data_IF_091286372200
#
_entry.id   IF_091286372200
#
_cell.length_a   1.000
_cell.length_b   1.000
_cell.length_c   1.000
_cell.angle_alpha   90.00
_cell.angle_beta   90.00
_cell.angle_gamma   90.00
#
_symmetry.space_group_name_H-M   'P 1'
#
loop_
_entity.id
_entity.type
_entity.pdbx_description
1 polymer ?
#
# COMPACT_ATOMS: atom_id res chain seq x y z
N UNK A 1 -27.21 -15.77 47.55
CA UNK A 1 -27.99 -15.84 46.59
C UNK A 1 -26.61 -15.09 45.36
N UNK A 2 -25.64 -15.71 44.89
CA UNK A 2 -24.90 -15.30 43.88
C UNK A 2 -24.91 -14.88 42.47
N UNK A 3 -25.67 -14.25 41.84
CA UNK A 3 -26.16 -13.74 40.28
C UNK A 3 -24.94 -14.26 39.53
N UNK A 4 -25.29 -15.64 38.79
CA UNK A 4 -24.44 -16.15 37.56
C UNK A 4 -24.66 -15.55 36.54
N UNK A 5 -23.51 -14.48 36.33
CA UNK A 5 -23.32 -14.11 34.83
C UNK A 5 -22.96 -15.36 34.03
N UNK A 6 -24.22 -15.49 33.34
CA UNK A 6 -23.83 -16.20 31.81
C UNK A 6 -23.19 -15.71 30.68
N UNK A 7 -21.74 -15.63 30.32
CA UNK A 7 -21.00 -15.06 29.65
C UNK A 7 -21.91 -15.95 28.36
N UNK A 8 -23.15 -15.38 27.71
CA UNK A 8 -23.35 -15.49 26.06
C UNK A 8 -21.97 -15.56 25.06
N UNK A 9 -21.99 -16.92 24.12
CA UNK A 9 -21.19 -17.41 23.27
C UNK A 9 -21.54 -15.92 22.14
N UNK A 10 -21.01 -15.22 22.38
CA UNK A 10 -20.91 -13.69 20.63
C UNK A 10 -19.94 -14.50 20.20
N UNK A 11 -19.81 -15.28 19.11
CA UNK A 11 -19.23 -15.34 17.93
C UNK A 11 -18.50 -13.80 17.37
N UNK A 12 -17.46 -13.79 18.49
CA UNK A 12 -16.26 -12.44 18.12
C UNK A 12 -16.17 -12.18 16.58
N UNK A 13 -16.49 -11.72 15.74
CA UNK A 13 -15.75 -11.44 14.40
C UNK A 13 -14.66 -10.76 14.49
N UNK A 14 -13.68 -11.51 14.29
CA UNK A 14 -12.13 -11.56 14.12
C UNK A 14 -12.21 -9.88 13.42
N UNK A 15 -11.92 -8.59 14.29
CA UNK A 15 -11.84 -7.39 13.98
C UNK A 15 -10.22 -7.73 13.22
N UNK A 16 -10.09 -8.25 11.52
CA UNK A 16 -9.20 -7.90 10.94
C UNK A 16 -8.61 -6.67 10.76
N UNK A 17 -7.87 -6.88 11.49
CA UNK A 17 -6.83 -5.13 11.26
C UNK A 17 -6.18 -4.80 10.45
N UNK A 18 -5.93 -3.63 9.73
CA UNK A 18 -5.17 -3.44 8.81
C UNK A 18 -3.94 -3.94 9.01
N UNK A 19 -2.84 -4.27 8.36
CA UNK A 19 -1.53 -4.62 8.11
C UNK A 19 -0.63 -3.46 7.29
N UNK A 20 0.57 -3.47 7.74
CA UNK A 20 1.57 -2.44 7.21
C UNK A 20 2.11 -2.67 5.51
N UNK A 21 1.99 -2.21 4.82
CA UNK A 21 3.08 -2.49 3.24
C UNK A 21 3.93 -2.96 4.03
N UNK A 22 4.52 -4.34 3.07
CA UNK A 22 5.53 -4.63 3.09
C UNK A 22 6.29 -4.49 1.80
N UNK A 23 7.37 -3.53 1.72
CA UNK A 23 8.04 -3.34 0.36
C UNK A 23 9.10 -4.52 -0.09
N UNK A 24 9.69 -5.37 0.41
CA UNK A 24 10.27 -6.44 -0.08
C UNK A 24 9.62 -7.23 -0.94
N UNK A 25 8.39 -8.23 -1.13
CA UNK A 25 7.74 -9.08 -1.52
C UNK A 25 8.65 -8.67 -3.01
N UNK A 26 8.81 -9.65 -3.92
CA UNK A 26 8.80 -10.19 -5.18
C UNK A 26 8.57 -11.15 -5.47
N UNK A 27 8.34 -11.33 -6.86
CA UNK A 27 7.95 -12.48 -7.45
C UNK A 27 8.60 -13.34 -7.68
N UNK A 28 8.56 -14.69 -6.97
CA UNK A 28 10.00 -15.54 -7.15
C UNK A 28 9.86 -16.24 -8.69
N UNK A 29 8.96 -16.34 -9.50
CA UNK A 29 8.68 -18.07 -10.47
C UNK A 29 8.61 -16.85 -11.86
N UNK A 30 9.13 -17.50 -12.82
CA UNK A 30 9.38 -16.52 -14.21
C UNK A 30 7.78 -15.83 -14.27
N UNK A 31 6.60 -17.07 -14.60
CA UNK A 31 5.59 -16.17 -14.35
C UNK A 31 4.81 -15.66 -13.94
N UNK A 32 5.25 -15.33 -12.60
CA UNK A 32 4.55 -14.02 -11.95
C UNK A 32 5.51 -13.13 -12.05
N UNK A 33 6.46 -13.17 -12.61
CA UNK A 33 7.91 -12.02 -13.44
C UNK A 33 7.00 -11.57 -14.36
N UNK A 34 7.05 -12.06 -15.26
CA UNK A 34 5.78 -11.88 -16.68
C UNK A 34 4.70 -11.17 -16.08
N UNK A 35 4.09 -11.76 -15.11
CA UNK A 35 2.47 -11.19 -14.80
C UNK A 35 2.80 -9.39 -14.30
N UNK A 36 3.30 -9.25 -13.40
CA UNK A 36 3.81 -8.56 -12.99
C UNK A 36 4.57 -7.15 -13.57
N UNK A 37 5.61 -7.83 -14.82
CA UNK A 37 6.37 -6.81 -16.13
C UNK A 37 4.72 -6.82 -17.01
N UNK A 38 3.92 -7.33 -16.84
CA UNK A 38 2.99 -6.91 -17.96
C UNK A 38 1.96 -5.96 -17.38
N UNK A 39 1.60 -6.09 -15.65
CA UNK A 39 0.87 -4.59 -14.95
C UNK A 39 2.07 -3.41 -15.18
N UNK A 40 3.08 -3.67 -14.81
CA UNK A 40 4.01 -2.42 -15.29
C UNK A 40 3.96 -2.04 -16.47
N UNK A 41 4.08 -2.96 -17.50
CA UNK A 41 3.64 -2.09 -19.00
C UNK A 41 2.15 -1.35 -19.61
N UNK A 42 1.02 -2.09 -18.55
CA UNK A 42 -0.51 -1.59 -18.79
C UNK A 42 0.23 -0.18 -18.13
N UNK A 43 0.46 -0.32 -16.93
CA UNK A 43 0.55 1.13 -15.90
C UNK A 43 1.47 2.29 -16.98
N UNK A 44 2.76 2.35 -17.63
CA UNK A 44 3.57 2.92 -18.76
C UNK A 44 2.46 3.20 -19.53
N UNK A 45 1.79 2.20 -20.44
CA UNK A 45 0.57 2.47 -21.73
C UNK A 45 -0.38 3.52 -20.81
N UNK A 46 -1.11 3.42 -19.78
CA UNK A 46 -1.55 4.62 -19.19
C UNK A 46 -1.23 5.80 -19.14
N UNK A 47 0.16 6.07 -18.62
CA UNK A 47 0.99 7.11 -18.03
C UNK A 47 0.88 7.95 -19.50
N UNK A 48 1.27 6.93 -20.96
CA UNK A 48 1.59 7.50 -22.50
C UNK A 48 0.04 8.00 -22.66
N UNK A 49 -0.87 7.48 -22.70
CA UNK A 49 -2.37 7.58 -23.13
C UNK A 49 -3.03 9.00 -22.40
N UNK A 50 -2.65 9.35 -21.31
CA UNK A 50 -2.56 10.23 -20.10
C UNK A 50 -1.92 11.65 -20.39
N UNK A 51 -1.25 11.09 -20.71
CA UNK A 51 -0.24 12.55 -21.21
C UNK A 51 0.83 12.72 -19.42
N UNK A 52 1.31 11.87 -18.67
CA UNK A 52 1.52 12.11 -17.21
C UNK A 52 2.85 12.47 -17.47
N UNK A 53 3.88 11.75 -18.03
CA UNK A 53 5.32 12.17 -18.20
C UNK A 53 4.89 12.83 -19.99
N UNK A 54 6.29 13.79 -19.79
CA UNK A 54 6.76 14.64 -20.86
C UNK A 54 8.06 13.84 -21.56
N UNK A 55 8.58 12.75 -20.85
CA UNK A 55 10.03 12.35 -20.99
C UNK A 55 9.90 10.54 -21.06
N UNK A 56 10.65 9.97 -21.45
CA UNK A 56 10.84 8.19 -21.52
C UNK A 56 11.38 8.33 -20.24
N UNK A 57 11.25 7.42 -19.57
CA UNK A 57 11.77 6.92 -18.07
C UNK A 57 13.48 6.55 -18.93
N UNK A 58 14.52 7.24 -17.81
CA UNK A 58 15.88 6.70 -18.05
C UNK A 58 15.73 4.95 -17.41
N UNK A 59 16.45 4.45 -18.18
CA UNK A 59 16.65 2.79 -17.64
C UNK A 59 16.88 2.45 -16.21
N UNK A 60 17.71 3.54 -15.47
CA UNK A 60 17.72 3.57 -13.98
C UNK A 60 16.56 3.63 -13.47
N UNK A 61 15.30 4.31 -13.46
CA UNK A 61 14.03 5.06 -13.26
C UNK A 61 13.45 3.87 -13.36
N UNK A 62 13.65 3.22 -14.73
CA UNK A 62 12.59 2.30 -15.20
C UNK A 62 12.32 0.57 -14.06
N UNK A 63 14.11 0.79 -13.70
CA UNK A 63 14.34 -0.48 -13.05
C UNK A 63 13.41 -0.26 -11.57
N UNK A 64 13.61 1.10 -11.09
CA UNK A 64 12.83 1.53 -9.61
C UNK A 64 11.14 1.25 -9.97
N UNK A 65 10.67 1.88 -11.18
CA UNK A 65 9.23 1.78 -11.63
C UNK A 65 8.99 0.50 -11.25
N UNK A 66 9.80 -0.78 -12.01
CA UNK A 66 9.25 -1.78 -12.25
C UNK A 66 9.17 -2.50 -11.11
N UNK A 67 10.25 -2.46 -10.04
CA UNK A 67 10.65 -2.83 -8.88
C UNK A 67 9.16 -2.45 -7.52
N UNK A 68 8.84 -1.17 -8.03
CA UNK A 68 7.63 -0.21 -7.58
C UNK A 68 6.28 -1.35 -7.48
N UNK A 69 6.00 -0.94 -8.85
CA UNK A 69 5.17 -2.28 -9.43
C UNK A 69 5.05 -3.50 -8.28
N UNK A 70 5.99 -4.47 -8.74
CA UNK A 70 6.11 -5.42 -8.08
C UNK A 70 5.75 -5.45 -7.58
N UNK A 71 6.23 -4.96 -5.97
CA UNK A 71 6.29 -4.44 -4.55
C UNK A 71 5.04 -4.58 -4.64
N UNK A 72 4.43 -3.64 -4.97
CA UNK A 72 2.71 -3.31 -4.68
C UNK A 72 1.73 -4.30 -5.12
N UNK A 73 1.51 -5.17 -6.23
CA UNK A 73 1.15 -6.03 -6.45
C UNK A 73 1.78 -7.42 -5.71
N UNK A 74 2.80 -8.24 -5.73
CA UNK A 74 3.03 -8.77 -4.58
C UNK A 74 2.85 -9.13 -3.09
N UNK A 75 2.66 -7.74 -2.64
CA UNK A 75 2.51 -7.36 -1.25
C UNK A 75 0.81 -7.64 -1.05
N UNK A 76 0.22 -7.13 -2.39
CA UNK A 76 -1.09 -6.84 -2.42
C UNK A 76 -1.58 -8.25 -2.42
N UNK A 77 -1.14 -9.02 -3.09
CA UNK A 77 -2.17 -10.66 -3.52
C UNK A 77 -1.16 -11.67 -2.51
N UNK A 78 -0.33 -11.42 -1.79
CA UNK A 78 -0.20 -12.02 -0.88
C UNK A 78 -0.93 -11.87 0.49
N UNK A 79 -1.56 -10.66 0.70
CA UNK A 79 -2.27 -10.83 1.53
C UNK A 79 -3.51 -10.98 1.55
N UNK A 80 -4.13 -10.63 0.32
CA UNK A 80 -5.15 -11.50 -0.40
C UNK A 80 -5.31 -12.52 -0.07
N UNK A 81 -4.82 -13.13 -0.58
CA UNK A 81 -4.58 -14.94 -0.84
C UNK A 81 -4.63 -15.24 0.87
N UNK A 82 -4.15 -14.49 1.86
CA UNK A 82 -4.05 -14.94 3.10
C UNK A 82 -5.22 -14.62 3.72
N UNK A 83 -5.86 -13.72 3.59
CA UNK A 83 -7.38 -13.26 3.92
C UNK A 83 -7.97 -12.21 2.96
N UNK A 84 -9.00 -11.90 2.19
CA UNK A 84 -9.45 -11.60 1.60
C UNK A 84 -9.61 -9.78 1.84
N UNK A 85 -10.47 -9.79 2.33
CA UNK A 85 -10.78 -8.72 3.86
C UNK A 85 -9.48 -7.71 3.88
N UNK A 86 -8.59 -8.24 3.96
CA UNK A 86 -7.41 -7.56 4.48
C UNK A 86 -6.95 -6.78 3.75
N UNK A 87 -6.76 -5.71 4.43
CA UNK A 87 -6.68 -4.00 3.26
C UNK A 87 -5.15 -4.15 4.27
N UNK A 88 -4.37 -3.20 3.14
CA UNK A 88 -3.00 -2.63 3.54
C UNK A 88 -3.01 -1.60 3.69
N UNK A 89 -2.39 -1.06 4.66
CA UNK A 89 -2.42 0.40 4.67
C UNK A 89 -0.66 1.02 4.28
N UNK A 90 -0.57 2.25 4.21
CA UNK A 90 0.54 2.98 3.40
C UNK A 90 0.72 4.35 3.71
N UNK A 91 2.25 4.44 4.28
CA UNK A 91 2.05 6.21 4.57
C UNK A 91 2.67 7.10 3.03
N UNK A 92 1.45 8.15 2.59
CA UNK A 92 2.05 8.45 1.70
C UNK A 92 2.58 10.10 1.65
N UNK A 93 3.12 10.16 2.62
CA UNK A 93 3.79 11.03 3.43
C UNK A 93 5.10 11.68 2.91
N UNK A 94 5.96 12.45 1.99
CA UNK A 94 7.55 12.96 2.17
C UNK A 94 8.19 12.72 3.10
N UNK A 95 7.74 12.48 4.34
CA UNK A 95 8.22 12.64 5.53
C UNK A 95 9.13 10.97 5.86
N UNK A 96 7.82 10.69 5.60
CA UNK A 96 7.59 8.37 5.36
C UNK A 96 8.72 7.99 3.97
N UNK A 97 8.28 9.03 3.14
CA UNK A 97 8.71 8.04 1.62
C UNK A 97 10.07 8.70 1.48
N UNK A 98 10.68 9.82 1.58
CA UNK A 98 11.87 10.64 1.22
C UNK A 98 12.84 10.61 2.44
N UNK A 99 13.05 9.79 3.29
CA UNK A 99 14.08 9.86 4.30
C UNK A 99 15.31 8.50 3.49
N UNK A 100 16.15 9.05 3.25
CA UNK A 100 17.19 8.24 2.84
C UNK A 100 17.65 7.30 3.73
N UNK A 101 17.86 5.79 3.37
CA UNK A 101 18.71 5.09 4.26
C UNK A 101 19.00 3.62 3.79
N UNK A 102 20.39 3.18 3.91
CA UNK A 102 20.89 2.25 3.12
C UNK A 102 20.10 1.06 3.23
N UNK A 103 19.12 0.62 4.09
CA UNK A 103 18.35 -0.78 4.20
C UNK A 103 16.93 -0.26 3.47
N UNK A 104 16.66 0.84 3.15
CA UNK A 104 15.66 1.21 2.25
C UNK A 104 15.06 0.44 1.26
N UNK A 105 14.12 0.18 0.87
CA UNK A 105 14.03 -0.18 -0.39
C UNK A 105 13.75 0.83 -1.49
N UNK A 106 14.15 0.87 -2.55
CA UNK A 106 14.16 1.74 -3.92
C UNK A 106 12.93 1.84 -4.20
N UNK A 107 11.57 1.11 -4.35
CA UNK A 107 10.55 1.08 -4.65
C UNK A 107 9.75 2.36 -3.63
N UNK A 108 10.64 2.60 -2.09
CA UNK A 108 10.01 3.56 -1.23
C UNK A 108 10.27 4.89 -2.05
N UNK A 109 9.81 5.65 -2.92
CA UNK A 109 10.59 6.81 -3.43
C UNK A 109 9.47 8.20 -3.39
N UNK A 110 9.78 9.28 -3.68
CA UNK A 110 8.77 10.07 -4.21
C UNK A 110 7.45 9.41 -5.14
N UNK A 111 8.35 9.07 -6.43
CA UNK A 111 7.03 8.03 -7.26
C UNK A 111 6.19 7.29 -6.58
N UNK A 112 6.32 7.02 -5.56
CA UNK A 112 5.43 5.66 -4.86
C UNK A 112 4.34 6.25 -5.15
N UNK A 113 3.53 7.29 -4.77
CA UNK A 113 2.01 7.91 -4.45
C UNK A 113 1.60 7.48 -6.00
N UNK A 114 2.34 7.98 -7.16
CA UNK A 114 1.80 8.17 -8.38
C UNK A 114 1.57 6.83 -9.02
N UNK A 115 2.50 5.83 -8.55
CA UNK A 115 2.07 4.25 -8.71
C UNK A 115 0.81 3.77 -8.62
N UNK A 116 0.70 4.36 -7.46
CA UNK A 116 -0.85 3.90 -6.56
C UNK A 116 -1.72 4.54 -7.26
N UNK A 117 -1.63 5.64 -7.30
CA UNK A 117 -2.73 6.52 -8.35
C UNK A 117 -3.07 5.47 -9.69
N UNK A 118 -2.23 5.67 -10.33
CA UNK A 118 -2.46 5.41 -11.71
C UNK A 118 -3.17 3.33 -11.57
N UNK A 119 -2.48 2.83 -10.47
CA UNK A 119 -2.89 1.04 -10.30
C UNK A 119 -4.32 1.68 -10.13
N UNK A 120 -4.84 2.79 -9.01
CA UNK A 120 -6.41 2.91 -8.69
C UNK A 120 -6.85 3.52 -9.27
N UNK A 121 -6.60 3.69 -10.60
CA UNK A 121 -7.06 4.49 -11.84
C UNK A 121 -8.43 4.01 -11.96
N UNK A 122 -9.63 4.68 -12.78
CA UNK A 122 -10.45 4.03 -12.96
C UNK A 122 -10.18 3.53 -14.77
N UNK A 123 -9.18 3.81 -15.53
CA UNK A 123 -8.96 2.41 -16.80
C UNK A 123 -8.00 1.30 -16.09
N UNK A 124 -7.76 1.61 -15.38
CA UNK A 124 -6.27 0.04 -15.25
C UNK A 124 -7.38 -0.90 -14.06
N UNK A 125 -8.24 -0.14 -12.79
CA UNK A 125 -8.80 -0.68 -12.10
C UNK A 125 -8.16 -1.84 -11.24
N UNK A 126 -6.84 -1.82 -10.83
CA UNK A 126 -5.94 -2.97 -10.13
C UNK A 126 -6.25 -3.19 -8.76
N UNK A 127 -6.55 -1.85 -8.26
CA UNK A 127 -6.66 -1.56 -6.46
C UNK A 127 -7.48 -0.96 -6.18
N UNK A 128 -8.19 -0.98 -5.39
CA UNK A 128 -9.24 0.60 -4.53
C UNK A 128 -7.77 0.68 -3.57
N UNK A 129 -8.00 2.16 -4.03
CA UNK A 129 -7.50 3.00 -2.75
C UNK A 129 -8.21 4.11 -1.95
N UNK A 130 -7.98 3.93 -0.94
CA UNK A 130 -8.87 5.09 0.53
C UNK A 130 -7.92 6.08 1.09
N UNK A 131 -7.78 6.94 0.05
CA UNK A 131 -6.73 7.81 0.44
C UNK A 131 -7.38 8.70 2.65
N UNK A 132 -6.53 8.26 2.97
CA UNK A 132 -6.64 8.39 4.81
C UNK A 132 -7.03 9.84 5.01
N UNK A 133 -8.20 10.24 5.48
CA UNK A 133 -8.49 11.70 6.24
C UNK A 133 -7.35 11.85 7.66
N UNK A 134 -7.76 13.16 7.65
CA UNK A 134 -6.45 13.67 8.38
C UNK A 134 -7.40 13.62 10.02
N UNK A 135 -7.81 12.94 11.12
CA UNK A 135 -7.74 13.70 12.15
C UNK A 135 -6.83 13.77 13.22
N UNK A 136 -6.57 14.98 13.33
CA UNK A 136 -5.88 15.14 14.33
C UNK A 136 -6.72 14.73 15.90
N UNK A 137 -5.78 13.44 16.33
CA UNK A 137 -6.12 13.10 17.60
C UNK A 137 -4.80 13.62 18.39
N UNK A 138 -5.36 14.42 19.51
CA UNK A 138 -4.88 14.74 20.53
C UNK A 138 -4.23 13.01 21.83
N UNK A 139 -3.29 12.06 21.91
CA UNK A 139 -2.79 11.67 22.73
C UNK A 139 -2.08 11.81 24.00
N UNK A 140 -2.64 11.95 24.91
CA UNK A 140 -1.98 12.42 26.26
C UNK A 140 -1.17 11.14 26.58
N UNK A 141 0.05 10.97 26.39
CA UNK A 141 0.78 10.17 27.16
C UNK A 141 1.86 10.65 28.77
N UNK A 142 2.45 9.72 29.09
CA UNK A 142 3.04 10.11 30.58
C UNK A 142 4.26 10.84 30.14
N UNK A 143 4.68 11.61 29.11
CA UNK A 143 5.61 12.39 28.66
C UNK A 143 4.80 13.65 28.05
N UNK A 144 3.53 13.79 28.05
CA UNK A 144 3.09 15.03 27.51
C UNK A 144 2.13 15.01 26.45
N UNK A 145 1.86 16.00 25.78
CA UNK A 145 0.46 15.61 24.67
C UNK A 145 1.12 15.87 23.49
N UNK A 146 0.83 14.40 23.14
CA UNK A 146 2.08 14.57 21.40
C UNK A 146 0.73 14.07 20.69
N UNK A 147 1.00 15.32 19.48
CA UNK A 147 0.04 15.43 18.15
C UNK A 147 0.30 14.17 17.45
N UNK A 148 -0.51 12.83 17.62
CA UNK A 148 -0.28 11.95 16.60
C UNK A 148 -1.05 12.41 15.42
N UNK A 149 -0.21 12.92 14.10
CA UNK A 149 -0.62 13.36 12.80
C UNK A 149 -0.44 12.06 11.80
N UNK A 150 -1.53 11.45 11.08
CA UNK A 150 -1.58 10.81 10.07
C UNK A 150 -2.17 10.52 9.14
N UNK A 151 -2.12 10.67 8.06
CA UNK A 151 -2.70 10.16 7.10
C UNK A 151 -2.16 8.67 6.38
N UNK A 152 -2.89 7.63 6.98
CA UNK A 152 -2.99 6.54 6.77
C UNK A 152 -4.14 6.12 5.51
N UNK A 153 -3.24 5.59 4.21
CA UNK A 153 -4.17 4.94 3.13
C UNK A 153 -3.99 4.09 3.34
N UNK A 154 -5.41 3.24 3.17
CA UNK A 154 -5.35 1.97 3.06
C UNK A 154 -6.16 1.37 1.12
N UNK A 155 -5.07 0.41 0.64
CA UNK A 155 -5.09 -0.19 -0.51
C UNK A 155 -5.31 -1.48 -0.19
N UNK A 156 -6.59 -2.23 -1.48
CA UNK A 156 -6.66 -3.19 -1.23
C UNK A 156 -6.68 -3.66 -2.66
N UNK A 157 -6.96 -5.21 -3.13
CA UNK A 157 -6.72 -5.31 -4.70
C UNK A 157 -8.22 -5.15 -5.20
N UNK A 158 -8.89 -4.70 -6.62
CA UNK A 158 -10.04 -4.82 -7.04
C UNK A 158 -10.94 -5.79 -7.25
#
# INVERSE_FOLDING_TARGET
MQGKLTIGNQSDGEVVTDIAFYPYRSPLTDCLKQNVAEIAKQVEGYEHYHKIRKRKRKPEDKVIFEETVSAIVCDLMYNYLRSPEQKVFVGLSHQTLGTKSRYRPRCLGKKFPHVLEALSSIDLGFIEMVKGKQRARWIEDENGQRRTTGRQTTIRPN
#
